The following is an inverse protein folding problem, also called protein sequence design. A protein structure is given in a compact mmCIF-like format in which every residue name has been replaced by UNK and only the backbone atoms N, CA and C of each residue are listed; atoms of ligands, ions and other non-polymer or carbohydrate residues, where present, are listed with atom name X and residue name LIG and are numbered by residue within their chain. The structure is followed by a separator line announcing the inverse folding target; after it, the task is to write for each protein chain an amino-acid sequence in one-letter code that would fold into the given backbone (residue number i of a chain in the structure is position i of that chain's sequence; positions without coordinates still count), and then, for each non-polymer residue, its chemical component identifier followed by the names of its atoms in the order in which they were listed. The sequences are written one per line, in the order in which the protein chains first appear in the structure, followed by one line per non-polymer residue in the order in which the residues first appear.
data_IF_595771224584
#
_entry.id   IF_595771224584
#
_cell.length_a   1.000
_cell.length_b   1.000
_cell.length_c   1.000
_cell.angle_alpha   90.00
_cell.angle_beta   90.00
_cell.angle_gamma   90.00
#
_symmetry.space_group_name_H-M   'P 1'
#
loop_
_entity.id
_entity.type
_entity.pdbx_description
1 polymer ?
#
# COMPACT_ATOMS: atom_id res chain seq x y z
N UNK A 1 -54.36 7.43 19.01
CA UNK A 1 -53.04 6.39 20.06
C UNK A 1 -52.70 5.79 18.90
N UNK A 2 -51.32 6.19 18.62
CA UNK A 2 -50.37 5.91 17.54
C UNK A 2 -49.67 5.71 18.54
N UNK A 3 -49.05 4.25 18.84
CA UNK A 3 -47.56 3.82 19.05
C UNK A 3 -46.64 4.00 18.32
N UNK A 4 -45.68 4.20 17.66
CA UNK A 4 -45.31 3.41 16.97
C UNK A 4 -43.62 3.69 17.97
N UNK A 5 -43.13 2.51 18.33
CA UNK A 5 -42.03 2.98 19.52
C UNK A 5 -40.81 3.55 18.44
N UNK A 6 -40.90 4.77 18.61
CA UNK A 6 -39.29 5.75 18.04
C UNK A 6 -38.22 4.64 18.08
N UNK A 7 -37.54 3.38 18.03
CA UNK A 7 -36.84 2.44 17.99
C UNK A 7 -35.38 3.40 17.51
N UNK A 8 -35.30 3.85 18.67
CA UNK A 8 -33.56 3.92 18.94
C UNK A 8 -32.87 4.40 18.20
N UNK A 9 -32.69 5.35 17.36
CA UNK A 9 -31.27 6.40 16.79
C UNK A 9 -30.32 7.12 18.32
N UNK A 10 -30.47 6.33 19.34
CA UNK A 10 -29.52 6.70 20.61
C UNK A 10 -28.89 5.70 20.88
N UNK A 11 -27.87 5.98 19.82
CA UNK A 11 -26.11 5.31 19.99
C UNK A 11 -25.41 6.29 19.77
N UNK A 12 -24.74 7.25 20.86
CA UNK A 12 -23.88 8.69 20.43
C UNK A 12 -22.99 7.70 19.29
N UNK A 13 -22.69 7.44 18.33
CA UNK A 13 -21.93 6.91 16.92
C UNK A 13 -21.41 7.88 15.97
N UNK A 14 -21.53 9.10 16.24
CA UNK A 14 -20.98 9.50 14.60
C UNK A 14 -19.49 8.96 14.64
N UNK A 15 -19.22 7.50 14.77
CA UNK A 15 -18.14 6.62 14.29
C UNK A 15 -17.13 6.81 13.34
N UNK A 16 -17.77 7.24 11.97
CA UNK A 16 -16.50 6.68 11.02
C UNK A 16 -16.79 8.00 10.26
N UNK A 17 -15.92 8.89 10.15
CA UNK A 17 -16.09 10.32 9.34
C UNK A 17 -14.96 10.41 8.25
N UNK A 18 -15.80 10.48 6.25
CA UNK A 18 -15.07 10.53 5.07
C UNK A 18 -14.87 12.07 5.08
N UNK A 19 -13.35 11.51 5.17
CA UNK A 19 -12.89 13.17 4.91
C UNK A 19 -12.70 13.48 3.44
N UNK A 20 -11.40 14.52 2.75
CA UNK A 20 -11.24 14.57 1.40
C UNK A 20 -10.96 13.32 0.43
N UNK A 21 -11.02 13.03 -0.81
CA UNK A 21 -10.34 12.19 -1.74
C UNK A 21 -8.48 12.54 -1.69
N UNK A 22 -7.85 11.86 -1.42
CA UNK A 22 -6.49 11.87 -1.78
C UNK A 22 -6.06 11.75 -2.98
N UNK A 23 -6.33 10.81 -3.40
CA UNK A 23 -5.90 9.83 -4.95
C UNK A 23 -7.48 9.23 -5.59
N UNK A 24 -7.12 9.33 -6.80
CA UNK A 24 -8.10 8.66 -7.72
C UNK A 24 -7.54 8.05 -8.89
N UNK A 25 -7.67 6.59 -9.37
CA UNK A 25 -7.18 5.80 -10.36
C UNK A 25 -8.14 4.99 -11.17
N UNK A 26 -7.89 4.83 -12.35
CA UNK A 26 -9.17 3.56 -12.88
C UNK A 26 -9.34 2.57 -11.92
N UNK A 27 -8.67 1.77 -10.92
CA UNK A 27 -8.54 1.04 -10.02
C UNK A 27 -9.49 0.89 -8.99
N UNK A 28 -9.17 2.14 -8.27
CA UNK A 28 -9.33 2.27 -6.73
C UNK A 28 -9.13 4.15 -6.54
N UNK A 29 -10.32 4.42 -5.46
CA UNK A 29 -10.03 5.73 -5.02
C UNK A 29 -9.76 5.58 -3.17
N UNK A 30 -8.55 6.76 -2.92
CA UNK A 30 -8.25 6.68 -1.86
C UNK A 30 -8.80 8.36 -1.05
N UNK A 31 -9.41 7.51 0.23
CA UNK A 31 -10.07 9.01 1.12
C UNK A 31 -8.99 8.54 2.06
N UNK A 32 -8.89 10.24 2.94
CA UNK A 32 -9.16 10.33 4.11
C UNK A 32 -10.37 10.00 4.97
N UNK A 33 -9.83 9.62 6.03
CA UNK A 33 -11.20 8.62 6.83
C UNK A 33 -11.00 8.79 8.07
N UNK A 34 -12.01 9.72 9.38
CA UNK A 34 -11.59 9.66 10.41
C UNK A 34 -12.51 8.39 11.80
N UNK A 35 -11.67 7.68 12.04
CA UNK A 35 -12.30 6.83 12.93
C UNK A 35 -12.29 6.91 14.78
N UNK A 36 -13.26 7.49 15.42
CA UNK A 36 -12.84 7.39 16.60
C UNK A 36 -11.79 8.57 17.23
N UNK A 37 -11.41 9.34 16.23
CA UNK A 37 -10.82 11.04 16.60
C UNK A 37 -9.20 10.07 15.87
N UNK A 38 -8.89 9.27 14.95
CA UNK A 38 -8.07 9.02 14.61
C UNK A 38 -8.42 8.61 12.83
N UNK A 39 -7.21 9.18 12.40
CA UNK A 39 -7.32 9.95 10.96
C UNK A 39 -6.61 8.18 10.32
N UNK A 40 -6.95 8.11 9.22
CA UNK A 40 -6.78 6.67 8.28
C UNK A 40 -6.79 6.90 7.16
N UNK A 41 -6.02 6.30 6.09
CA UNK A 41 -6.16 6.31 4.47
C UNK A 41 -7.17 5.45 4.22
N UNK A 42 -8.45 5.20 3.48
CA UNK A 42 -9.49 4.07 3.11
C UNK A 42 -8.87 3.98 1.62
N UNK A 43 -8.52 2.52 1.21
CA UNK A 43 -8.41 2.74 -0.32
C UNK A 43 -9.60 1.67 -0.64
N UNK A 44 -10.06 2.49 -1.41
CA UNK A 44 -11.32 1.06 -1.63
C UNK A 44 -11.40 1.32 -3.34
N UNK A 45 -11.02 -0.29 -3.75
CA UNK A 45 -11.37 -0.64 -5.38
C UNK A 45 -12.76 -0.64 -5.86
N UNK A 46 -12.20 -0.52 -7.01
CA UNK A 46 -13.84 -0.31 -7.73
C UNK A 46 -13.68 -1.72 -8.37
N UNK A 47 -15.34 -2.26 -8.05
CA UNK A 47 -15.52 -3.59 -8.28
C UNK A 47 -15.82 -3.75 -9.97
N UNK A 48 -14.90 -4.41 -11.12
CA UNK A 48 -14.82 -4.86 -12.01
C UNK A 48 -15.04 -5.96 -12.61
N UNK A 49 -15.63 -6.73 -11.58
CA UNK A 49 -15.35 -7.99 -11.83
C UNK A 49 -14.12 -8.81 -11.41
N UNK A 50 -14.33 -10.16 -11.12
CA UNK A 50 -12.76 -10.86 -10.93
C UNK A 50 -12.37 -11.14 -12.48
N UNK A 51 -10.66 -10.69 -12.43
CA UNK A 51 -10.06 -10.54 -13.34
C UNK A 51 -8.88 -12.05 -13.34
N UNK A 52 -9.02 -12.64 -12.55
CA UNK A 52 -8.65 -13.76 -12.43
C UNK A 52 -7.07 -14.27 -12.31
N UNK A 53 -6.27 -14.82 -12.96
CA UNK A 53 -4.91 -15.17 -12.49
C UNK A 53 -4.08 -15.39 -14.23
N UNK A 54 -3.43 -14.88 -14.14
CA UNK A 54 -2.37 -15.07 -15.35
C UNK A 54 -2.16 -16.51 -15.54
N UNK A 55 -1.35 -17.04 -16.84
CA UNK A 55 -0.87 -18.29 -16.61
C UNK A 55 0.06 -18.58 -16.05
N UNK A 56 0.88 -18.12 -15.76
CA UNK A 56 1.72 -17.89 -14.41
C UNK A 56 1.26 -17.88 -13.08
N UNK A 57 0.13 -18.08 -12.75
CA UNK A 57 -0.31 -18.19 -11.01
C UNK A 57 -0.27 -16.81 -10.91
N UNK A 58 0.20 -15.51 -11.11
CA UNK A 58 -0.08 -14.67 -10.54
C UNK A 58 -1.68 -13.61 -10.46
N UNK A 59 -2.42 -13.20 -9.34
CA UNK A 59 -3.22 -12.91 -9.16
C UNK A 59 -3.49 -11.70 -9.87
N UNK A 60 -4.80 -11.67 -10.81
CA UNK A 60 -4.67 -10.30 -11.69
C UNK A 60 -5.81 -8.66 -10.39
N UNK A 61 -6.32 -9.59 -9.15
CA UNK A 61 -7.30 -9.41 -8.57
C UNK A 61 -6.55 -7.80 -7.51
N UNK A 62 -6.58 -6.65 -8.12
CA UNK A 62 -5.52 -5.73 -7.35
C UNK A 62 -6.09 -5.81 -5.62
N UNK A 63 -7.33 -5.58 -5.47
CA UNK A 63 -7.75 -5.93 -3.76
C UNK A 63 -7.18 -6.81 -3.36
N UNK A 64 -7.32 -8.62 -4.19
CA UNK A 64 -6.53 -9.53 -3.28
C UNK A 64 -5.39 -9.90 -2.91
N UNK A 65 -4.23 -9.03 -4.08
CA UNK A 65 -2.99 -8.81 -4.01
C UNK A 65 -2.54 -8.14 -3.33
N UNK A 66 -3.20 -6.60 -2.72
CA UNK A 66 -2.95 -5.68 -2.12
C UNK A 66 -3.19 -6.32 -0.53
N UNK A 67 -4.30 -6.86 -0.41
CA UNK A 67 -5.13 -7.46 1.12
C UNK A 67 -3.90 -8.57 1.48
N UNK A 68 -3.15 -9.22 0.49
CA UNK A 68 -2.37 -10.85 1.03
C UNK A 68 -1.22 -9.91 0.90
N UNK A 69 -0.97 -8.93 -0.04
CA UNK A 69 0.73 -8.47 0.70
C UNK A 69 0.61 -7.83 2.20
N UNK A 70 -0.02 -7.21 2.20
CA UNK A 70 0.25 -6.08 4.04
C UNK A 70 -1.08 -7.28 5.03
N UNK A 71 -1.19 -8.60 4.87
CA UNK A 71 -1.73 -9.53 5.40
C UNK A 71 -0.01 -9.73 6.42
N UNK A 72 0.58 -10.06 5.15
CA UNK A 72 1.90 -11.25 5.22
C UNK A 72 2.98 -9.93 5.64
N UNK A 73 2.88 -8.62 5.33
CA UNK A 73 3.88 -7.85 5.88
C UNK A 73 3.70 -7.26 7.23
N UNK A 74 2.48 -7.54 7.79
CA UNK A 74 2.14 -7.66 9.34
C UNK A 74 2.20 -9.01 9.80
N UNK A 75 2.24 -9.89 9.38
CA UNK A 75 2.88 -11.27 9.69
C UNK A 75 3.74 -11.43 10.28
N UNK A 76 4.79 -11.01 9.42
CA UNK A 76 6.58 -11.12 9.46
C UNK A 76 6.92 -9.85 10.43
N UNK A 77 6.03 -8.81 10.84
CA UNK A 77 6.73 -7.40 11.53
C UNK A 77 7.22 -6.34 10.73
N UNK A 78 6.89 -6.47 9.63
CA UNK A 78 7.19 -5.04 8.38
C UNK A 78 6.44 -4.19 8.38
N UNK A 79 5.43 -4.31 8.99
CA UNK A 79 4.46 -2.55 9.40
C UNK A 79 3.33 -3.40 10.01
N UNK A 80 3.00 -2.36 11.19
CA UNK A 80 1.99 -2.27 11.91
C UNK A 80 0.45 -2.80 11.34
N UNK A 81 -0.02 -2.97 12.50
CA UNK A 81 -1.21 -3.51 12.24
C UNK A 81 -2.15 -2.58 11.53
N UNK A 82 -2.20 -3.58 10.31
CA UNK A 82 -3.52 -2.84 9.33
C UNK A 82 -5.08 -3.07 10.21
N UNK A 83 -5.67 -1.65 10.15
CA UNK A 83 -6.89 -1.88 11.00
C UNK A 83 -8.00 -3.58 10.36
N UNK A 84 -8.00 -3.94 10.81
CA UNK A 84 -9.69 -4.98 10.27
C UNK A 84 -10.54 -4.41 10.92
N UNK A 85 -11.19 -3.20 9.81
CA UNK A 85 -12.73 -3.15 11.03
C UNK A 85 -13.58 -4.45 10.89
N UNK A 86 -13.95 -4.48 11.70
CA UNK A 86 -14.64 -5.62 12.39
C UNK A 86 -16.03 -6.01 11.07
N UNK A 87 -16.16 -5.97 9.88
CA UNK A 87 -16.75 -5.94 8.70
C UNK A 87 -17.44 -7.37 8.56
N UNK A 88 -17.35 -8.25 9.90
CA UNK A 88 -17.98 -9.62 9.71
C UNK A 88 -19.42 -9.33 9.26
N UNK A 89 -20.31 -8.63 9.15
CA UNK A 89 -21.72 -8.50 8.51
C UNK A 89 -21.67 -8.59 7.21
N UNK A 90 -20.36 -8.33 6.64
CA UNK A 90 -20.09 -8.22 5.35
C UNK A 90 -19.91 -9.62 4.29
N UNK A 91 -19.13 -10.76 5.56
CA UNK A 91 -18.52 -11.95 4.89
C UNK A 91 -19.49 -12.76 4.08
N UNK A 92 -20.63 -12.93 4.17
CA UNK A 92 -21.91 -13.36 3.13
C UNK A 92 -22.42 -12.65 1.94
N UNK A 93 -21.58 -11.12 1.67
CA UNK A 93 -22.05 -10.60 0.84
C UNK A 93 -21.29 -11.27 -0.43
N UNK A 94 -22.64 -11.73 -1.57
CA UNK A 94 -22.46 -12.09 -2.87
C UNK A 94 -21.13 -10.98 -3.36
N UNK A 95 -21.28 -9.79 -3.51
CA UNK A 95 -20.39 -8.87 -3.26
C UNK A 95 -19.28 -8.23 -2.57
N UNK A 96 -18.71 -8.85 -1.50
CA UNK A 96 -17.43 -8.14 -0.99
C UNK A 96 -17.08 -6.83 -0.73
N UNK A 97 -17.42 -5.64 0.44
CA UNK A 97 -17.08 -4.59 0.43
C UNK A 97 -15.06 -4.72 -0.20
N UNK A 98 -14.75 -4.09 -1.13
CA UNK A 98 -13.06 -4.14 -1.41
C UNK A 98 -12.88 -2.61 -1.12
N UNK A 99 -12.36 -2.66 0.32
CA UNK A 99 -11.67 -1.30 0.82
C UNK A 99 -10.71 -2.04 2.08
N UNK A 100 -9.51 -1.43 1.83
CA UNK A 100 -8.48 -1.54 3.00
C UNK A 100 -8.28 -0.26 3.42
N UNK A 101 -8.17 -0.07 4.85
CA UNK A 101 -8.16 0.65 5.77
C UNK A 101 -6.23 1.09 6.22
N UNK A 102 -5.51 1.67 5.93
CA UNK A 102 -4.10 1.95 5.96
C UNK A 102 -3.61 3.37 7.36
N UNK A 103 -2.93 3.70 7.54
CA UNK A 103 -1.97 4.54 8.21
C UNK A 103 -2.22 5.80 7.44
N UNK A 104 -2.96 6.61 8.22
CA UNK A 104 -2.78 8.31 7.59
C UNK A 104 -1.06 8.88 7.37
N UNK A 105 -0.29 8.70 6.27
CA UNK A 105 0.58 9.14 6.68
C UNK A 105 0.70 10.89 6.14
N UNK A 106 0.95 11.24 7.01
CA UNK A 106 1.00 12.97 7.55
C UNK A 106 2.03 13.81 6.99
N UNK A 107 2.37 14.71 6.64
CA UNK A 107 3.97 15.65 5.35
C UNK A 107 4.41 14.59 4.47
N UNK A 108 4.27 13.80 3.67
CA UNK A 108 4.60 13.24 2.71
C UNK A 108 5.22 13.52 1.65
N UNK A 109 6.22 13.24 0.67
CA UNK A 109 6.69 12.87 -0.06
C UNK A 109 7.22 12.28 -1.38
N UNK A 110 6.75 12.17 -2.47
CA UNK A 110 7.00 10.81 -2.96
C UNK A 110 8.87 10.95 -3.23
N UNK A 111 9.68 9.78 -3.55
CA UNK A 111 10.92 9.99 -3.73
C UNK A 111 11.19 10.40 -4.57
N UNK A 112 11.86 11.37 -4.71
CA UNK A 112 12.75 11.72 -6.21
C UNK A 112 13.57 12.72 -6.02
N UNK A 113 14.50 12.85 -6.82
CA UNK A 113 15.68 13.90 -7.01
C UNK A 113 15.98 14.67 -6.28
N UNK A 114 14.99 15.58 -5.55
CA UNK A 114 15.46 16.76 -4.62
C UNK A 114 15.22 16.00 -3.93
N UNK A 115 14.49 15.20 -2.88
CA UNK A 115 15.18 14.48 -1.93
C UNK A 115 15.85 13.20 -1.39
N UNK A 116 16.17 13.29 -2.71
CA UNK A 116 17.34 12.15 -2.40
C UNK A 116 18.55 12.02 -1.69
N UNK A 117 18.81 11.10 -0.53
CA UNK A 117 20.04 11.83 0.35
C UNK A 117 20.16 9.47 0.11
N UNK A 118 22.38 9.44 0.25
CA UNK A 118 22.30 8.15 0.00
C UNK A 118 21.84 7.18 1.35
N UNK A 119 21.91 7.96 2.65
CA UNK A 119 21.82 7.38 3.71
C UNK A 119 19.56 6.44 3.81
N UNK A 120 19.13 7.58 2.98
CA UNK A 120 17.85 7.38 2.77
C UNK A 120 17.48 6.28 2.06
N UNK A 121 18.35 6.26 0.93
CA UNK A 121 18.35 4.92 -0.37
C UNK A 121 18.91 4.14 0.12
N UNK A 122 19.63 3.68 1.21
CA UNK A 122 19.89 2.70 2.29
C UNK A 122 18.93 2.11 2.78
N UNK A 123 18.24 3.10 3.25
CA UNK A 123 17.07 2.55 4.02
C UNK A 123 15.58 2.18 3.00
N UNK A 124 15.89 2.23 1.98
CA UNK A 124 14.65 2.10 0.22
C UNK A 124 14.77 0.63 0.15
N UNK A 125 16.10 0.25 0.14
CA UNK A 125 17.06 -1.09 -0.31
C UNK A 125 16.61 -1.91 0.82
N UNK A 126 16.98 -1.67 2.09
CA UNK A 126 16.33 -2.53 3.08
C UNK A 126 15.00 -2.75 3.34
N UNK A 127 14.12 -2.00 3.15
CA UNK A 127 12.67 -1.91 3.14
C UNK A 127 12.39 -2.83 2.46
N UNK A 128 12.92 -2.69 1.02
CA UNK A 128 12.48 -3.85 -0.46
C UNK A 128 13.25 -5.33 0.28
N UNK A 129 14.15 -4.90 1.03
CA UNK A 129 14.80 -6.63 1.27
C UNK A 129 13.65 -7.35 2.47
N UNK A 130 13.35 -6.26 3.30
CA UNK A 130 12.44 -7.07 4.39
C UNK A 130 10.89 -6.86 4.04
N UNK A 131 10.53 -6.53 2.68
CA UNK A 131 9.38 -6.73 1.73
C UNK A 131 9.18 -8.42 1.18
N UNK A 132 10.52 -8.86 0.67
CA UNK A 132 11.13 -10.03 0.05
C UNK A 132 10.95 -10.75 1.47
N UNK A 133 11.99 -10.55 2.55
CA UNK A 133 11.32 -11.50 3.42
C UNK A 133 10.53 -11.91 4.46
N UNK A 134 9.30 -10.99 4.14
CA UNK A 134 8.02 -11.05 4.27
C UNK A 134 7.32 -12.11 3.37
N UNK A 135 8.00 -12.92 2.32
CA UNK A 135 7.41 -13.69 1.45
C UNK A 135 6.06 -12.85 0.21
N UNK A 136 6.61 -11.10 -0.04
CA UNK A 136 6.09 -10.38 -1.15
C UNK A 136 7.32 -9.78 -2.20
N UNK A 137 6.53 -10.14 -3.09
CA UNK A 137 7.45 -9.11 -4.38
C UNK A 137 6.63 -8.03 -5.00
N UNK A 138 7.42 -6.89 -4.89
CA UNK A 138 6.16 -5.53 -4.66
C UNK A 138 5.88 -5.41 -6.26
N UNK A 139 6.64 -5.57 -7.32
CA UNK A 139 6.08 -5.70 -8.91
C UNK A 139 5.80 -4.07 -9.23
N UNK A 140 6.06 -2.87 -8.48
CA UNK A 140 6.12 -1.78 -8.94
C UNK A 140 6.92 -0.92 -7.80
N UNK A 141 8.23 -1.25 -7.82
CA UNK A 141 9.26 -0.39 -6.78
C UNK A 141 9.70 1.22 -7.52
N UNK A 142 8.99 1.78 -8.11
CA UNK A 142 9.52 3.10 -8.54
C UNK A 142 9.29 3.76 -7.68
N UNK A 143 9.70 5.52 -7.43
CA UNK A 143 9.75 6.13 -6.64
C UNK A 143 8.86 6.71 -6.39
N UNK A 144 7.62 6.57 -7.11
CA UNK A 144 6.18 6.89 -6.60
C UNK A 144 5.32 6.39 -5.85
N UNK A 145 6.06 5.01 -5.06
CA UNK A 145 5.83 3.88 -4.45
C UNK A 145 6.41 3.83 -3.45
N UNK A 146 7.43 5.23 -2.88
CA UNK A 146 8.51 5.09 -1.81
C UNK A 146 7.82 6.83 -1.06
N UNK A 147 7.36 6.66 -0.45
CA UNK A 147 6.71 7.74 1.04
C UNK A 147 8.38 8.15 1.35
N UNK A 148 8.98 9.37 1.85
CA UNK A 148 8.94 9.75 2.70
C UNK A 148 8.25 10.75 3.86
N UNK A 149 8.15 10.47 5.04
CA UNK A 149 7.62 10.44 5.89
C UNK A 149 8.16 12.05 6.82
N UNK A 150 7.94 13.00 6.69
CA UNK A 150 8.48 13.61 7.37
C UNK A 150 8.20 14.40 8.81
N UNK A 151 9.05 14.11 9.93
CA UNK A 151 8.59 14.22 11.08
C UNK A 151 9.52 14.25 11.91
N UNK A 152 9.37 14.25 13.55
CA UNK A 152 10.24 14.12 14.57
C UNK A 152 11.54 12.55 13.82
N UNK A 153 10.93 12.03 13.89
CA UNK A 153 11.76 10.37 13.32
C UNK A 153 10.85 10.36 12.10
N UNK A 154 12.12 10.65 10.87
CA UNK A 154 11.36 10.50 9.33
C UNK A 154 11.49 9.01 8.89
N UNK A 155 10.68 8.70 8.39
CA UNK A 155 10.29 7.63 7.78
C UNK A 155 10.44 7.21 6.06
N UNK A 156 10.93 5.85 6.16
CA UNK A 156 10.50 5.52 4.61
C UNK A 156 9.63 4.09 4.48
N UNK A 157 8.78 4.78 3.64
CA UNK A 157 7.11 3.57 3.59
C UNK A 157 7.16 3.50 2.13
N UNK A 158 7.05 2.12 2.14
CA UNK A 158 6.95 1.24 0.84
C UNK A 158 5.10 1.63 0.71
N UNK A 159 4.47 1.93 -0.61
CA UNK A 159 2.96 1.54 -0.28
C UNK A 159 2.25 1.15 -1.87
N UNK A 160 1.40 0.91 -1.73
CA UNK A 160 0.81 0.08 -3.22
C UNK A 160 1.59 -0.73 -3.73
N UNK A 161 0.68 -2.06 -3.11
CA UNK A 161 1.15 -3.30 -3.39
C UNK A 161 -0.20 -3.88 -4.14
N UNK A 162 -0.68 -3.57 -4.86
CA UNK A 162 -1.89 -3.38 -5.74
C UNK A 162 -1.71 -4.81 -7.19
N UNK A 163 -0.44 -4.34 -7.15
CA UNK A 163 0.33 -5.22 -7.92
C UNK A 163 1.33 -6.64 -7.42
N UNK A 164 1.61 -6.64 -6.09
CA UNK A 164 2.56 -7.51 -5.41
C UNK A 164 2.13 -8.60 -5.96
N UNK A 165 2.85 -9.53 -5.52
CA UNK A 165 2.91 -11.19 -5.56
C UNK A 165 3.34 -11.63 -3.84
N UNK A 166 2.11 -12.44 -3.65
CA UNK A 166 2.35 -13.31 -2.00
C UNK A 166 2.45 -14.60 -2.21
N UNK A 167 3.61 -14.81 -1.39
CA UNK A 167 3.81 -16.28 -1.05
C UNK A 167 3.81 -17.10 0.02
N UNK A 168 2.91 -17.96 0.19
CA UNK A 168 2.30 -18.85 1.38
C UNK A 168 3.77 -19.09 2.19
N UNK A 169 4.94 -19.53 1.59
CA UNK A 169 5.28 -20.12 2.32
C UNK A 169 7.06 -19.61 1.91
N UNK A 170 8.28 -19.97 2.14
CA UNK A 170 9.63 -19.99 1.31
C UNK A 170 9.97 -21.08 0.08
N UNK A 171 8.85 -22.33 0.66
CA UNK A 171 9.30 -23.58 -0.58
C UNK A 171 7.99 -23.01 -2.23
N UNK A 172 7.54 -22.16 -1.65
CA UNK A 172 6.42 -22.31 -2.83
C UNK A 172 7.27 -20.77 -4.15
N UNK A 173 8.44 -20.27 -3.18
CA UNK A 173 9.15 -19.18 -4.39
C UNK A 173 10.19 -20.47 -5.20
N UNK A 174 9.34 -19.85 -6.56
CA UNK A 174 10.21 -20.59 -7.74
C UNK A 174 11.95 -20.36 -7.40
N UNK A 175 12.82 -20.53 -8.82
CA UNK A 175 14.06 -20.18 -8.83
C UNK A 175 13.53 -18.70 -9.47
N UNK A 176 13.06 -18.77 -10.69
CA UNK A 176 12.45 -17.67 -11.57
C UNK A 176 11.54 -16.57 -10.82
N UNK A 177 10.72 -16.82 -9.58
CA UNK A 177 10.76 -15.88 -8.15
C UNK A 177 12.42 -15.53 -7.98
N UNK A 178 12.61 -15.99 -7.23
CA UNK A 178 14.41 -15.80 -6.54
C UNK A 178 15.14 -14.17 -7.63
N UNK A 179 15.17 -15.02 -8.97
CA UNK A 179 16.03 -14.52 -9.84
C UNK A 179 15.53 -12.66 -10.10
N UNK A 180 14.01 -12.81 -9.80
CA UNK A 180 13.23 -11.65 -10.07
C UNK A 180 13.51 -10.88 -9.29
N UNK A 181 13.00 -11.44 -7.41
CA UNK A 181 13.76 -10.32 -6.79
C UNK A 181 15.25 -9.54 -7.02
N UNK A 182 16.13 -10.74 -7.26
CA UNK A 182 17.44 -10.03 -7.62
C UNK A 182 17.41 -8.87 -8.64
N UNK A 183 16.39 -8.64 -9.46
CA UNK A 183 16.26 -8.11 -10.76
C UNK A 183 15.55 -7.03 -10.08
N UNK A 184 14.25 -7.13 -8.99
CA UNK A 184 14.13 -5.80 -8.13
C UNK A 184 15.13 -5.19 -7.54
N UNK A 185 16.05 -5.61 -6.64
CA UNK A 185 17.21 -4.78 -6.45
C UNK A 185 18.06 -4.19 -7.13
N UNK A 186 18.49 -4.41 -8.47
CA UNK A 186 18.92 -4.23 -9.38
C UNK A 186 18.25 -3.13 -9.88
N UNK A 187 17.23 -3.49 -10.18
CA UNK A 187 16.20 -1.97 -10.40
C UNK A 187 16.12 -1.37 -9.38
N UNK A 188 16.13 -1.21 -8.65
CA UNK A 188 16.07 -0.58 -7.16
C UNK A 188 17.57 0.69 -7.58
N UNK A 189 18.83 0.03 -7.33
CA UNK A 189 19.95 0.65 -7.25
C UNK A 189 19.93 1.43 -8.55
N UNK A 190 19.26 0.61 -9.60
CA UNK A 190 19.88 1.64 -11.22
C UNK A 190 18.96 3.02 -11.12
N UNK A 191 17.58 3.49 -10.59
CA UNK A 191 16.86 4.03 -10.26
C UNK A 191 17.55 5.34 -9.18
N UNK A 192 18.14 4.57 -8.10
CA UNK A 192 19.04 5.54 -7.48
C UNK A 192 20.36 5.86 -7.73
N UNK A 193 20.49 5.58 -8.90
CA UNK A 193 21.91 6.03 -9.21
C UNK A 193 21.33 7.35 -10.61
N UNK A 194 20.45 7.15 -11.05
CA UNK A 194 19.71 8.45 -11.84
C UNK A 194 19.10 9.73 -11.01
N UNK A 195 18.02 8.70 -9.85
CA UNK A 195 17.91 10.11 -8.92
C UNK A 195 18.87 10.86 -8.21
N UNK A 196 20.35 10.28 -8.27
CA UNK A 196 21.87 11.13 -7.37
C UNK A 196 22.10 12.00 -8.42
N UNK A 197 22.39 11.57 -9.49
CA UNK A 197 22.88 12.07 -10.53
C UNK A 197 21.61 13.28 -11.12
N UNK A 198 20.84 13.18 -11.42
CA UNK A 198 19.61 14.01 -11.56
C UNK A 198 19.63 15.25 -10.73
N UNK A 199 19.52 14.67 -8.98
CA UNK A 199 20.08 15.59 -8.14
C UNK A 199 21.68 16.50 -8.25
N UNK A 200 22.72 15.72 -8.83
CA UNK A 200 23.57 16.73 -9.02
C UNK A 200 23.72 17.94 -10.10
N UNK A 201 22.70 17.50 -11.41
CA UNK A 201 22.62 18.65 -11.95
C UNK A 201 21.40 19.58 -12.10
N UNK A 202 20.66 19.34 -11.01
CA UNK A 202 20.12 20.34 -10.18
C UNK A 202 18.31 20.20 -10.86
N UNK A 203 18.14 19.35 -11.27
CA UNK A 203 16.98 19.11 -12.35
C UNK A 203 15.89 18.86 -11.24
N UNK A 204 14.73 19.62 -11.62
CA UNK A 204 13.26 19.17 -10.80
C UNK A 204 13.00 17.55 -10.70
N UNK A 205 12.23 17.51 -9.82
CA UNK A 205 11.48 16.20 -9.67
C UNK A 205 11.08 15.62 -11.07
N UNK A 206 10.61 14.34 -11.15
CA UNK A 206 10.03 13.48 -12.11
C UNK A 206 10.92 13.72 -13.64
N UNK A 207 11.74 14.48 -13.79
CA UNK A 207 12.11 14.74 -15.44
C UNK A 207 11.99 13.57 -16.01
N UNK A 208 12.34 11.95 -15.41
CA UNK A 208 12.64 11.59 -16.23
C UNK A 208 11.69 10.27 -15.83
N UNK A 209 10.97 9.31 -16.88
CA UNK A 209 10.68 7.82 -15.73
C UNK A 209 12.22 7.11 -15.18
N UNK A 210 11.97 7.16 -14.49
CA UNK A 210 13.18 6.35 -13.33
C UNK A 210 12.72 5.01 -13.99
#
# INVERSE_FOLDING_TARGET
MSQYPADALNTSLDLLQIGKELKRSEASSIYEVDIRGTRYAMKVFHDNGDPGFTEKGRDLNRFRCELRAYRNLRLFGVCDPCFEPHLNHFLDDIHNPSAILLEYLECTEELNCVNYLDERFQIVIRGLQDIYNALVHHHDIYPKNIFIVHGSLERVVWIDFDVAMTFPDKQSISSQAKEYFDYEVKLAASFGDLLREDQKQGLPPNTKFY
#
